data_IF_572611193757
#
_entry.id   IF_572611193757
#
_cell.length_a   1.000
_cell.length_b   1.000
_cell.length_c   1.000
_cell.angle_alpha   90.00
_cell.angle_beta   90.00
_cell.angle_gamma   90.00
#
_symmetry.space_group_name_H-M   'P 1'
#
loop_
_entity.id
_entity.type
_entity.pdbx_description
1 polymer ?
#
# COMPACT_ATOMS: atom_id res chain seq x y z
N UNK A 1 -55.57 7.57 22.25
CA UNK A 1 -55.32 8.12 20.62
C UNK A 1 -53.92 7.83 19.79
N UNK A 2 -53.91 6.78 19.31
CA UNK A 2 -52.19 6.34 18.75
C UNK A 2 -52.23 7.35 17.53
N UNK A 3 -51.75 8.57 17.05
CA UNK A 3 -51.30 8.76 16.26
C UNK A 3 -50.48 8.42 15.27
N UNK A 4 -50.45 7.91 14.28
CA UNK A 4 -49.25 7.49 13.62
C UNK A 4 -49.26 8.36 12.03
N UNK A 5 -47.82 8.60 12.73
CA UNK A 5 -47.62 9.71 11.66
C UNK A 5 -47.25 9.21 9.98
N UNK A 6 -47.59 9.02 8.67
CA UNK A 6 -48.06 8.79 7.38
C UNK A 6 -46.71 9.09 6.67
N UNK A 7 -46.65 8.08 6.22
CA UNK A 7 -45.06 7.84 5.28
C UNK A 7 -44.84 9.06 4.44
N UNK A 8 -45.84 10.11 4.49
CA UNK A 8 -45.33 11.46 3.72
C UNK A 8 -44.65 12.37 4.68
N UNK A 9 -44.99 12.24 5.76
CA UNK A 9 -44.59 13.28 7.07
C UNK A 9 -43.47 12.85 7.09
N UNK A 10 -42.76 11.84 7.51
CA UNK A 10 -41.28 11.51 7.35
C UNK A 10 -40.63 11.71 6.61
N UNK A 11 -41.16 11.76 4.99
CA UNK A 11 -40.44 12.04 4.35
C UNK A 11 -40.29 13.85 4.07
N UNK A 12 -41.23 14.48 4.80
CA UNK A 12 -40.71 15.91 4.66
C UNK A 12 -40.45 15.99 5.86
N UNK A 13 -40.17 15.50 6.47
CA UNK A 13 -39.04 15.80 7.93
C UNK A 13 -38.11 15.39 7.94
N UNK A 14 -37.48 14.54 6.62
CA UNK A 14 -35.96 14.41 6.63
C UNK A 14 -35.13 14.87 5.29
N UNK A 15 -36.32 16.09 4.50
CA UNK A 15 -36.04 16.89 3.91
C UNK A 15 -35.26 18.72 4.63
N UNK A 16 -35.59 18.52 5.85
CA UNK A 16 -35.68 19.67 6.09
C UNK A 16 -34.72 19.79 7.47
N UNK A 17 -34.23 18.39 7.87
CA UNK A 17 -32.44 18.06 8.60
C UNK A 17 -31.60 18.14 7.23
N UNK A 18 -31.71 18.16 5.70
CA UNK A 18 -31.15 18.23 5.20
C UNK A 18 -30.49 19.82 4.53
N UNK A 19 -31.38 20.47 5.00
CA UNK A 19 -31.21 21.92 4.69
C UNK A 19 -30.34 22.92 5.51
N UNK A 20 -29.84 22.58 6.88
CA UNK A 20 -29.54 23.48 7.54
C UNK A 20 -27.61 23.10 7.84
N UNK A 21 -26.91 22.82 6.34
CA UNK A 21 -25.90 22.70 6.38
C UNK A 21 -25.63 23.73 5.25
N UNK A 22 -25.83 25.10 5.19
CA UNK A 22 -25.31 25.65 4.21
C UNK A 22 -24.86 27.12 5.00
N UNK A 23 -23.82 27.36 4.90
CA UNK A 23 -23.33 28.59 5.02
C UNK A 23 -21.59 28.81 5.26
N UNK A 24 -20.49 28.43 4.35
CA UNK A 24 -19.75 28.97 4.42
C UNK A 24 -18.59 29.16 3.31
N UNK A 25 -19.06 29.91 2.01
CA UNK A 25 -18.40 30.21 0.73
C UNK A 25 -16.96 29.89 0.82
N UNK A 26 -16.07 28.85 0.49
CA UNK A 26 -15.01 29.10 -0.06
C UNK A 26 -14.70 27.56 -0.95
N UNK A 27 -14.40 28.21 -2.23
CA UNK A 27 -14.30 27.13 -3.36
C UNK A 27 -14.08 26.13 -3.46
N UNK A 28 -15.41 24.93 -3.35
CA UNK A 28 -15.57 23.77 -3.69
C UNK A 28 -16.38 23.97 -4.77
N UNK A 29 -15.81 23.32 -5.81
CA UNK A 29 -16.09 23.04 -7.31
C UNK A 29 -17.66 21.82 -6.83
N UNK A 30 -18.26 22.42 -7.51
CA UNK A 30 -19.60 21.27 -7.46
C UNK A 30 -19.19 20.19 -7.51
N UNK A 31 -18.91 19.55 -6.41
CA UNK A 31 -19.43 17.66 -6.42
C UNK A 31 -20.66 17.15 -7.04
N UNK A 32 -21.06 16.63 -8.15
CA UNK A 32 -22.38 16.22 -7.95
C UNK A 32 -22.24 15.04 -7.21
N UNK A 33 -23.18 15.14 -5.93
CA UNK A 33 -22.99 13.88 -4.98
C UNK A 33 -24.36 13.41 -6.05
N UNK A 34 -24.20 11.76 -6.06
CA UNK A 34 -24.02 10.64 -6.23
C UNK A 34 -25.73 10.43 -5.43
N UNK A 35 -26.79 10.31 -5.64
CA UNK A 35 -28.22 9.82 -4.76
C UNK A 35 -27.75 8.49 -4.10
N UNK A 36 -28.19 8.76 -2.61
CA UNK A 36 -27.92 7.42 -1.87
C UNK A 36 -27.97 6.15 -2.71
N UNK A 37 -28.89 5.47 -3.12
CA UNK A 37 -28.91 4.42 -3.41
C UNK A 37 -28.26 4.35 -5.20
N UNK A 38 -27.45 5.26 -5.41
CA UNK A 38 -26.16 5.31 -6.12
C UNK A 38 -24.98 4.95 -5.54
N UNK A 39 -24.80 4.88 -4.68
CA UNK A 39 -23.18 5.06 -3.68
C UNK A 39 -23.32 3.47 -3.27
N UNK A 40 -21.86 3.50 -3.12
CA UNK A 40 -21.34 1.86 -2.57
C UNK A 40 -21.62 1.82 -1.21
N UNK A 41 -22.09 0.81 -0.57
CA UNK A 41 -22.08 0.61 0.65
C UNK A 41 -21.45 0.19 0.69
N UNK A 42 -20.27 1.12 1.64
CA UNK A 42 -19.04 0.62 2.22
C UNK A 42 -18.80 -0.14 3.87
N UNK A 43 -18.04 -0.61 3.92
CA UNK A 43 -17.91 -0.96 5.48
C UNK A 43 -16.15 -0.75 5.49
N UNK A 44 -16.02 -0.55 6.82
CA UNK A 44 -14.45 -0.34 7.19
C UNK A 44 -13.95 -1.15 8.21
N UNK A 45 -13.00 -2.08 7.63
CA UNK A 45 -12.19 -2.60 9.10
C UNK A 45 -10.48 -1.93 9.31
N UNK A 46 -10.35 -1.73 10.30
CA UNK A 46 -9.03 -0.40 11.10
C UNK A 46 -10.23 0.81 10.50
N UNK A 47 -10.00 1.19 11.90
CA UNK A 47 -10.21 2.80 12.13
C UNK A 47 -9.22 4.01 12.46
N UNK A 48 -7.99 3.75 12.37
CA UNK A 48 -7.33 4.56 12.97
C UNK A 48 -5.98 4.77 12.03
N UNK A 49 -5.40 5.85 12.73
CA UNK A 49 -4.20 6.08 11.52
C UNK A 49 -4.51 6.45 10.20
N UNK A 50 -3.52 5.58 9.32
CA UNK A 50 -3.52 5.46 7.84
C UNK A 50 -4.97 4.91 7.69
N UNK A 51 -5.57 4.42 8.56
CA UNK A 51 -7.14 4.10 8.10
C UNK A 51 -8.24 4.93 8.06
N UNK A 52 -7.97 5.87 9.02
CA UNK A 52 -8.41 6.94 9.03
C UNK A 52 -8.72 7.58 7.98
N UNK A 53 -7.69 7.80 7.63
CA UNK A 53 -7.53 9.13 6.37
C UNK A 53 -7.86 8.42 5.37
N UNK A 54 -7.61 7.45 4.70
CA UNK A 54 -8.39 6.13 3.55
C UNK A 54 -10.22 6.91 3.59
N UNK A 55 -10.61 6.67 5.30
CA UNK A 55 -12.22 6.16 4.77
C UNK A 55 -12.57 7.76 4.61
N UNK A 56 -11.85 9.00 5.44
CA UNK A 56 -11.68 10.37 4.95
C UNK A 56 -12.12 10.23 3.72
N UNK A 57 -10.90 9.86 3.09
CA UNK A 57 -10.98 9.99 1.58
C UNK A 57 -11.98 9.61 0.73
N UNK A 58 -12.27 8.10 0.91
CA UNK A 58 -13.09 7.52 0.08
C UNK A 58 -14.22 8.34 0.60
N UNK A 59 -14.52 8.61 1.68
CA UNK A 59 -16.03 9.88 1.77
C UNK A 59 -16.17 10.87 1.46
N UNK A 60 -15.12 11.66 1.38
CA UNK A 60 -15.01 12.92 0.68
C UNK A 60 -15.48 12.77 -1.14
N UNK A 61 -15.25 11.64 -1.49
CA UNK A 61 -15.75 11.58 -3.09
C UNK A 61 -17.10 11.94 -3.42
N UNK A 62 -18.17 11.55 -2.27
CA UNK A 62 -19.68 11.19 -2.18
C UNK A 62 -20.13 10.32 -2.71
N UNK A 63 -18.91 9.59 -3.02
CA UNK A 63 -19.30 7.98 -3.98
C UNK A 63 -19.90 6.81 -3.21
N UNK A 64 -19.74 6.96 -1.67
CA UNK A 64 -20.40 5.68 -1.25
C UNK A 64 -20.98 5.95 0.17
N UNK A 65 -21.37 5.30 1.25
CA UNK A 65 -21.97 5.57 2.47
C UNK A 65 -21.04 4.79 3.09
N UNK A 66 -20.79 5.03 4.17
CA UNK A 66 -20.08 4.33 5.46
C UNK A 66 -21.32 3.43 5.83
N UNK A 67 -21.35 2.10 6.31
CA UNK A 67 -22.33 1.41 6.63
C UNK A 67 -22.02 0.54 8.20
N UNK A 68 -20.94 -0.19 7.80
CA UNK A 68 -20.08 -0.31 9.09
C UNK A 68 -18.94 -0.26 9.47
N UNK A 69 -18.41 -0.05 10.95
CA UNK A 69 -17.18 0.03 11.20
C UNK A 69 -16.44 -0.92 12.00
N UNK A 70 -15.62 -1.44 12.14
CA UNK A 70 -15.07 -2.56 12.50
C UNK A 70 -13.47 -2.36 12.64
N UNK A 71 -13.57 -2.37 13.96
CA UNK A 71 -11.73 -2.18 15.08
C UNK A 71 -11.77 -3.14 16.09
N UNK A 72 -10.42 -3.94 16.26
CA UNK A 72 -10.10 -4.85 17.17
C UNK A 72 -10.03 -3.74 18.83
N UNK A 73 -9.71 -2.86 18.59
CA UNK A 73 -9.81 -1.25 19.80
C UNK A 73 -10.58 -0.66 19.93
N UNK A 74 -12.34 -0.40 19.86
CA UNK A 74 -12.88 0.56 19.92
C UNK A 74 -12.76 1.64 20.82
N UNK A 75 -12.12 1.12 21.38
CA UNK A 75 -12.10 2.07 22.71
C UNK A 75 -10.69 3.14 23.04
N UNK A 76 -9.72 2.77 21.79
CA UNK A 76 -8.82 3.98 21.37
C UNK A 76 -8.37 4.89 21.37
N UNK A 77 -7.75 5.32 21.65
CA UNK A 77 -7.89 7.38 21.44
C UNK A 77 -7.34 7.68 19.41
N UNK A 78 -7.21 6.38 18.99
CA UNK A 78 -7.01 6.81 17.51
C UNK A 78 -7.80 6.35 16.50
N UNK A 79 -9.06 5.68 17.38
CA UNK A 79 -10.30 5.26 16.54
C UNK A 79 -11.95 6.27 17.11
N UNK A 80 -11.34 7.46 17.74
CA UNK A 80 -12.58 7.79 18.04
C UNK A 80 -12.85 8.97 17.12
N UNK A 81 -12.54 9.84 16.31
CA UNK A 81 -12.18 10.19 15.37
C UNK A 81 -13.41 9.99 14.30
N UNK A 82 -13.36 8.49 13.83
CA UNK A 82 -13.77 7.92 12.38
C UNK A 82 -14.92 7.52 13.22
N UNK A 83 -15.23 7.05 14.69
CA UNK A 83 -16.51 5.98 15.39
C UNK A 83 -17.31 7.75 15.56
N UNK A 84 -16.59 8.65 15.81
CA UNK A 84 -17.27 10.57 16.21
C UNK A 84 -17.87 10.57 14.83
N UNK A 85 -17.19 10.82 13.93
CA UNK A 85 -18.05 10.77 12.17
C UNK A 85 -19.06 10.07 11.75
N UNK A 86 -19.02 9.06 12.74
CA UNK A 86 -19.91 8.64 11.57
C UNK A 86 -20.71 7.77 12.96
N UNK A 87 -21.95 8.06 13.69
CA UNK A 87 -22.04 7.33 15.20
C UNK A 87 -23.25 6.81 15.10
N UNK A 88 -23.45 6.76 13.46
CA UNK A 88 -25.09 5.73 13.34
C UNK A 88 -24.70 4.37 13.13
N UNK A 89 -23.34 4.42 12.02
CA UNK A 89 -22.65 3.61 11.53
C UNK A 89 -22.44 2.04 12.58
N UNK A 90 -22.97 0.50 12.63
CA UNK A 90 -22.90 -0.19 13.56
C UNK A 90 -21.49 -0.31 13.70
N UNK A 91 -21.12 -0.90 15.08
CA UNK A 91 -19.58 -1.29 15.16
C UNK A 91 -19.49 -2.40 15.60
N UNK A 92 -18.21 -2.92 15.27
CA UNK A 92 -17.83 -4.47 15.39
C UNK A 92 -15.89 -4.20 16.06
N UNK A 93 -16.28 -5.29 16.88
CA UNK A 93 -14.65 -5.61 17.07
C UNK A 93 -14.31 -6.83 16.51
N UNK A 94 -15.03 -7.62 15.65
CA UNK A 94 -14.54 -8.80 14.79
C UNK A 94 -15.22 -8.61 13.27
N UNK A 95 -14.52 -8.64 12.53
CA UNK A 95 -15.10 -8.44 10.60
C UNK A 95 -15.93 -9.69 10.63
N UNK A 96 -15.58 -10.84 11.49
CA UNK A 96 -16.08 -11.92 11.11
C UNK A 96 -18.16 -11.52 11.02
N UNK A 97 -18.24 -11.30 12.41
CA UNK A 97 -19.63 -11.48 13.00
C UNK A 97 -19.83 -9.81 12.43
N UNK A 98 -19.10 -9.07 11.16
CA UNK A 98 -19.39 -7.44 10.84
C UNK A 98 -20.22 -8.47 9.27
N UNK A 99 -19.59 -9.32 8.86
CA UNK A 99 -20.07 -9.69 7.61
C UNK A 99 -20.79 -10.69 8.15
N UNK A 100 -21.07 -11.66 8.88
CA UNK A 100 -22.45 -12.38 9.28
C UNK A 100 -23.78 -11.77 9.85
N UNK A 101 -23.20 -10.46 9.91
CA UNK A 101 -24.76 -9.54 10.19
C UNK A 101 -25.01 -8.69 9.13
N UNK A 102 -24.10 -8.24 8.94
CA UNK A 102 -24.41 -7.43 7.87
C UNK A 102 -24.17 -7.48 5.89
N UNK A 103 -23.65 -8.56 6.16
CA UNK A 103 -23.38 -8.63 4.75
C UNK A 103 -23.97 -8.66 3.15
N UNK A 104 -25.26 -8.58 3.79
CA UNK A 104 -26.23 -8.37 2.76
C UNK A 104 -26.13 -6.75 2.32
N UNK A 105 -26.11 -5.80 3.03
CA UNK A 105 -26.10 -4.48 3.07
C UNK A 105 -24.98 -4.01 3.02
N UNK A 106 -23.53 -5.07 2.50
CA UNK A 106 -21.94 -3.89 2.31
C UNK A 106 -22.00 -4.81 0.98
N UNK A 107 -21.56 -3.35 -0.09
CA UNK A 107 -20.87 -3.72 -1.43
C UNK A 107 -19.38 -4.20 -1.12
N UNK A 108 -18.73 -3.24 -0.42
CA UNK A 108 -17.16 -3.34 -0.93
C UNK A 108 -16.71 -3.03 0.53
N UNK A 109 -15.69 -3.34 1.10
CA UNK A 109 -14.15 -3.28 2.25
C UNK A 109 -13.71 -2.28 1.66
N UNK A 110 -13.12 -1.67 2.94
CA UNK A 110 -11.85 -0.72 2.95
C UNK A 110 -11.03 -1.13 4.13
N UNK A 111 -9.80 -1.92 3.58
CA UNK A 111 -9.05 -2.58 4.49
C UNK A 111 -7.81 -2.24 4.91
N UNK A 112 -7.78 -1.02 6.72
CA UNK A 112 -6.54 -0.29 6.67
C UNK A 112 -5.68 -0.78 7.99
N UNK A 113 -5.79 -2.01 8.08
CA UNK A 113 -5.35 -2.47 9.51
C UNK A 113 -4.10 -3.15 9.44
N UNK A 114 -3.19 -3.58 10.18
CA UNK A 114 -1.68 -4.34 9.97
C UNK A 114 -1.08 -4.98 8.87
N UNK A 115 -0.24 -5.37 8.29
CA UNK A 115 0.01 -5.94 7.10
C UNK A 115 -0.16 -7.56 7.31
N UNK A 116 0.00 -7.91 8.25
CA UNK A 116 -0.67 -9.23 8.61
C UNK A 116 -1.69 -9.64 8.25
N UNK A 117 -2.56 -8.57 8.73
CA UNK A 117 -3.97 -8.69 9.06
C UNK A 117 -4.94 -8.41 7.47
N UNK A 118 -4.32 -8.21 6.68
CA UNK A 118 -4.83 -7.88 5.01
C UNK A 118 -5.63 -8.92 4.20
N UNK A 119 -4.89 -10.18 4.71
CA UNK A 119 -4.95 -11.30 4.24
C UNK A 119 -6.44 -11.89 4.20
N UNK A 120 -6.63 -12.39 5.54
CA UNK A 120 -7.82 -12.62 6.33
C UNK A 120 -9.15 -12.20 5.89
N UNK A 121 -9.10 -11.07 6.15
CA UNK A 121 -9.91 -9.83 5.44
C UNK A 121 -10.50 -9.93 4.33
N UNK A 122 -9.55 -10.32 3.40
CA UNK A 122 -9.50 -9.73 2.40
C UNK A 122 -10.20 -10.55 1.45
N UNK A 123 -9.91 -12.21 1.93
CA UNK A 123 -10.36 -13.10 1.61
C UNK A 123 -11.69 -13.45 1.66
N UNK A 124 -12.06 -13.55 3.29
CA UNK A 124 -13.44 -13.49 3.33
C UNK A 124 -14.41 -12.45 2.72
N UNK A 125 -14.13 -11.45 2.26
CA UNK A 125 -14.44 -10.22 1.58
C UNK A 125 -14.91 -10.58 0.16
N UNK A 126 -13.80 -11.02 -0.72
CA UNK A 126 -14.09 -11.54 -1.54
C UNK A 126 -14.61 -12.96 -2.19
N UNK A 127 -14.95 -14.04 -0.93
CA UNK A 127 -16.01 -14.96 -0.91
C UNK A 127 -16.94 -14.92 -1.19
N UNK A 128 -17.79 -13.65 -0.10
CA UNK A 128 -18.87 -13.04 0.07
C UNK A 128 -19.61 -12.28 -1.63
N UNK A 129 -18.16 -12.03 -2.28
CA UNK A 129 -19.02 -11.41 -3.64
C UNK A 129 -18.69 -9.65 -3.22
N UNK A 130 -17.88 -9.46 -2.21
CA UNK A 130 -17.59 -8.02 -1.90
C UNK A 130 -16.29 -7.25 -2.39
N UNK A 131 -16.34 -6.37 -2.95
CA UNK A 131 -15.13 -5.32 -3.90
C UNK A 131 -14.52 -5.05 -2.53
N UNK A 132 -13.12 -5.33 -2.63
CA UNK A 132 -11.88 -4.34 -1.76
C UNK A 132 -10.81 -3.69 -2.27
N UNK A 133 -10.87 -2.59 -1.34
CA UNK A 133 -9.86 -1.74 -0.91
C UNK A 133 -9.34 -2.32 0.06
N UNK A 134 -7.52 -2.57 0.03
CA UNK A 134 -6.50 -3.09 0.89
C UNK A 134 -5.59 -2.15 1.01
N UNK A 135 -5.11 -1.76 2.01
CA UNK A 135 -3.83 -0.87 2.19
C UNK A 135 -2.53 -1.63 1.85
N UNK A 136 -1.80 -1.11 1.15
CA UNK A 136 -0.21 -1.64 1.03
C UNK A 136 0.70 -1.83 2.04
N UNK A 137 1.33 -2.86 2.49
CA UNK A 137 1.33 -3.78 0.94
C UNK A 137 0.11 -4.55 1.22
N UNK A 138 0.28 -5.32 -0.01
CA UNK A 138 -1.06 -6.37 -0.40
C UNK A 138 -1.18 -7.21 0.65
N UNK A 139 -0.27 -7.89 1.07
CA UNK A 139 0.06 -8.84 2.13
C UNK A 139 1.34 -9.15 2.71
N UNK A 140 1.40 -10.05 3.59
CA UNK A 140 2.81 -10.10 4.59
C UNK A 140 3.47 -11.44 4.19
N UNK A 141 2.71 -12.47 3.38
CA UNK A 141 3.66 -13.13 2.90
C UNK A 141 3.19 -13.29 1.61
N UNK A 142 4.37 -13.84 0.54
CA UNK A 142 3.99 -14.51 -0.93
C UNK A 142 2.97 -15.08 -1.16
N UNK A 143 2.70 -16.50 -0.18
CA UNK A 143 1.57 -17.07 -0.38
C UNK A 143 0.08 -16.23 -0.61
N UNK A 144 -0.12 -15.35 0.42
CA UNK A 144 -0.89 -15.05 0.91
C UNK A 144 -1.52 -13.66 -0.23
N UNK A 145 -0.27 -13.28 -0.70
CA UNK A 145 -0.34 -12.23 -1.94
C UNK A 145 -0.98 -13.16 -3.09
N UNK A 146 -0.63 -14.58 -3.41
CA UNK A 146 -0.63 -14.86 -4.48
C UNK A 146 -2.43 -15.75 -4.02
N UNK A 147 -2.56 -16.19 -3.06
CA UNK A 147 -4.39 -16.20 -3.03
C UNK A 147 -5.29 -15.75 -3.44
N UNK A 148 -4.87 -14.18 -2.78
CA UNK A 148 -5.73 -13.00 -2.82
C UNK A 148 -5.64 -13.06 -4.66
N UNK A 149 -4.74 -12.37 -5.01
CA UNK A 149 -4.51 -12.78 -6.57
C UNK A 149 -5.27 -13.38 -7.57
N UNK A 150 -4.95 -14.70 -7.04
CA UNK A 150 -5.49 -15.48 -7.57
C UNK A 150 -7.57 -15.67 -7.33
N UNK A 151 -8.02 -15.67 -6.44
CA UNK A 151 -9.18 -15.22 -6.16
C UNK A 151 -9.73 -14.14 -6.49
N UNK A 152 -9.12 -12.91 -6.41
CA UNK A 152 -9.63 -11.72 -7.69
C UNK A 152 -9.87 -12.14 -9.02
N UNK A 153 -8.65 -13.14 -9.83
CA UNK A 153 -8.98 -13.60 -10.70
C UNK A 153 -10.36 -14.57 -11.39
N UNK A 154 -10.37 -15.30 -10.13
CA UNK A 154 -11.58 -15.95 -10.30
C UNK A 154 -13.11 -15.50 -10.04
N UNK A 155 -12.50 -14.01 -9.77
CA UNK A 155 -13.98 -13.11 -9.51
C UNK A 155 -13.93 -11.84 -9.92
N UNK A 156 -13.80 -11.97 -11.88
CA UNK A 156 -13.19 -10.82 -12.22
C UNK A 156 -14.18 -9.63 -12.58
N UNK A 157 -15.16 -9.77 -11.68
CA UNK A 157 -16.60 -8.30 -11.77
C UNK A 157 -16.16 -7.66 -10.59
N UNK A 158 -15.38 -8.39 -9.21
CA UNK A 158 -15.12 -7.61 -8.32
C UNK A 158 -14.16 -6.48 -8.65
N UNK A 159 -14.14 -5.49 -8.34
CA UNK A 159 -13.14 -4.69 -7.98
C UNK A 159 -12.33 -4.50 -6.76
N UNK A 160 -10.69 -4.43 -7.28
CA UNK A 160 -9.97 -5.06 -6.19
C UNK A 160 -9.42 -3.90 -6.80
N UNK A 161 -8.38 -3.06 -5.08
CA UNK A 161 -7.16 -1.75 -5.16
C UNK A 161 -6.80 -1.90 -4.15
N UNK A 162 -5.31 -1.90 -4.05
CA UNK A 162 -3.95 -1.92 -3.21
C UNK A 162 -4.02 -0.32 -3.09
N UNK A 163 -3.67 -0.15 -1.87
CA UNK A 163 -4.05 1.90 -1.46
C UNK A 163 -2.00 2.53 -1.47
N UNK A 164 -1.92 2.04 -2.91
CA UNK A 164 -0.85 2.89 -3.28
C UNK A 164 -1.50 4.20 -3.97
N UNK A 165 -1.72 5.04 -3.25
CA UNK A 165 -2.37 6.57 -4.14
C UNK A 165 -1.53 6.78 -5.04
N UNK A 166 -0.69 7.05 -5.03
CA UNK A 166 0.44 7.38 -6.64
C UNK A 166 0.11 6.63 -7.65
N UNK A 167 -0.32 5.31 -7.71
CA UNK A 167 -0.46 5.00 -9.03
C UNK A 167 -1.93 5.20 -9.91
N UNK A 168 -2.37 6.72 -9.42
CA UNK A 168 -3.22 7.21 -9.84
C UNK A 168 -3.11 8.80 -10.10
N UNK A 169 -1.86 8.91 -9.82
CA UNK A 169 -2.20 10.52 -9.86
C UNK A 169 -1.19 10.93 -11.15
N UNK A 170 -0.42 11.74 -11.25
CA UNK A 170 0.68 12.43 -12.32
C UNK A 170 1.42 11.53 -13.19
N UNK A 171 2.35 11.17 -11.81
CA UNK A 171 3.64 10.09 -12.17
C UNK A 171 2.77 9.06 -12.88
N UNK A 172 1.56 8.48 -13.06
CA UNK A 172 1.25 6.75 -13.45
C UNK A 172 0.87 7.45 -14.99
N UNK A 173 0.14 9.17 -15.10
CA UNK A 173 0.15 9.33 -16.74
C UNK A 173 1.25 9.36 -17.46
N UNK A 174 2.05 10.18 -16.60
CA UNK A 174 3.34 10.67 -17.49
C UNK A 174 4.29 9.15 -17.43
N UNK A 175 4.44 8.29 -16.42
CA UNK A 175 5.35 7.17 -16.73
C UNK A 175 4.52 6.00 -18.01
N UNK A 176 3.59 6.10 -17.69
CA UNK A 176 3.08 5.78 -19.03
C UNK A 176 2.88 5.96 -20.78
N UNK A 177 2.94 7.66 -20.61
CA UNK A 177 2.98 8.27 -21.69
C UNK A 177 4.14 8.22 -22.03
N UNK A 178 5.14 8.59 -21.46
CA UNK A 178 6.54 8.07 -21.81
C UNK A 178 7.25 7.08 -22.14
N UNK A 179 6.44 6.22 -21.91
CA UNK A 179 6.73 4.12 -22.08
C UNK A 179 6.29 4.29 -23.20
N UNK A 180 4.82 4.61 -23.50
CA UNK A 180 4.22 4.40 -25.08
C UNK A 180 5.21 5.23 -26.11
N UNK A 181 5.64 6.60 -25.83
CA UNK A 181 6.30 7.06 -26.98
C UNK A 181 8.06 6.95 -27.08
N UNK A 182 8.52 5.92 -26.42
CA UNK A 182 9.02 5.44 -26.14
C UNK A 182 10.75 6.29 -25.56
N UNK A 183 10.26 7.18 -24.75
CA UNK A 183 11.40 7.78 -23.55
C UNK A 183 11.87 7.28 -22.87
N UNK A 184 10.69 6.32 -22.06
CA UNK A 184 11.81 5.25 -21.59
C UNK A 184 11.36 4.15 -21.93
N UNK A 185 13.12 3.75 -22.30
CA UNK A 185 13.33 2.49 -22.98
C UNK A 185 14.42 1.86 -22.83
N UNK A 186 15.11 0.80 -22.82
CA UNK A 186 16.46 -0.09 -22.53
C UNK A 186 16.45 0.56 -21.28
N UNK A 187 15.83 0.53 -20.10
CA UNK A 187 16.16 0.75 -18.71
C UNK A 187 17.08 -0.43 -18.05
N UNK A 188 18.33 -0.24 -17.23
CA UNK A 188 19.24 -1.38 -17.39
C UNK A 188 18.86 -1.60 -15.40
N UNK A 189 18.94 -0.57 -14.79
CA UNK A 189 19.07 0.06 -13.30
C UNK A 189 18.23 0.63 -12.55
N UNK A 190 17.71 0.36 -12.05
CA UNK A 190 16.47 1.51 -10.78
C UNK A 190 17.31 1.67 -9.62
N UNK A 191 17.92 2.51 -9.37
CA UNK A 191 17.95 2.51 -7.84
C UNK A 191 16.96 3.50 -7.06
N UNK A 192 16.48 2.79 -6.08
CA UNK A 192 15.14 3.64 -5.14
C UNK A 192 15.56 3.41 -3.80
N UNK A 193 15.45 4.30 -3.19
CA UNK A 193 15.93 5.05 -1.88
C UNK A 193 14.46 5.59 -1.14
N UNK A 194 14.50 5.07 0.30
CA UNK A 194 14.27 5.23 1.53
C UNK A 194 15.06 6.01 2.91
N UNK A 195 15.47 7.35 2.48
CA UNK A 195 16.39 7.82 3.32
C UNK A 195 16.31 8.39 4.65
N UNK A 196 15.51 7.45 5.52
CA UNK A 196 15.08 8.00 6.40
C UNK A 196 15.17 6.25 7.49
N UNK A 197 15.82 6.42 8.76
CA UNK A 197 15.49 5.25 9.74
C UNK A 197 13.89 4.85 9.85
N UNK A 198 13.63 4.43 8.68
CA UNK A 198 11.64 4.14 8.57
C UNK A 198 11.76 2.35 9.34
N UNK A 199 10.72 2.38 10.55
CA UNK A 199 10.65 1.15 10.80
C UNK A 199 11.86 0.60 11.82
N UNK A 200 12.90 1.23 12.32
CA UNK A 200 13.62 1.17 12.68
C UNK A 200 13.45 1.78 13.79
N UNK A 201 13.60 1.46 15.50
CA UNK A 201 13.26 1.49 17.10
C UNK A 201 14.44 2.20 17.63
N UNK A 202 15.31 1.83 17.01
CA UNK A 202 16.95 1.70 18.27
C UNK A 202 16.88 0.46 19.42
N UNK A 203 16.18 -0.60 19.09
CA UNK A 203 16.27 -1.59 19.69
C UNK A 203 18.32 -2.23 19.94
N UNK A 204 18.23 -3.03 20.82
CA UNK A 204 19.18 -3.93 20.96
C UNK A 204 19.30 -4.93 20.00
N UNK A 205 20.26 -4.45 19.01
CA UNK A 205 20.23 -5.32 17.67
C UNK A 205 21.16 -6.61 18.44
N UNK A 206 21.49 -7.21 19.60
CA UNK A 206 21.90 -8.45 20.08
C UNK A 206 20.59 -9.14 20.86
N UNK A 207 19.32 -8.49 20.74
CA UNK A 207 18.50 -9.36 21.12
C UNK A 207 17.96 -10.40 20.63
N UNK A 208 17.78 -11.75 21.75
CA UNK A 208 17.55 -12.91 21.42
C UNK A 208 16.11 -13.25 21.20
N UNK A 209 15.31 -12.56 21.39
CA UNK A 209 13.81 -12.65 21.33
C UNK A 209 13.23 -11.52 21.75
N UNK A 210 11.50 -11.70 22.07
CA UNK A 210 10.65 -10.74 22.03
C UNK A 210 10.74 -10.22 23.07
N UNK A 211 10.10 -8.39 23.24
CA UNK A 211 10.15 -7.37 24.56
C UNK A 211 9.09 -8.56 25.45
N UNK A 212 8.94 -8.56 26.81
CA UNK A 212 8.26 -9.61 27.93
C UNK A 212 7.12 -8.72 27.99
N UNK A 213 6.35 -9.76 28.40
CA UNK A 213 4.64 -9.71 28.40
C UNK A 213 4.23 -8.15 29.14
N UNK A 214 3.08 -7.92 28.88
CA UNK A 214 2.70 -6.44 29.28
C UNK A 214 1.28 -6.71 29.57
N UNK A 215 0.79 -5.68 30.06
CA UNK A 215 -0.90 -5.90 30.44
C UNK A 215 -1.50 -5.72 29.54
N UNK A 216 -2.36 -6.21 28.85
CA UNK A 216 -3.24 -5.76 27.87
C UNK A 216 -4.39 -4.94 28.20
N UNK A 217 -4.43 -3.77 27.34
CA UNK A 217 -5.22 -2.88 27.32
C UNK A 217 -6.58 -3.09 27.32
N UNK A 218 -7.81 -2.49 27.87
CA UNK A 218 -8.53 -3.47 28.63
C UNK A 218 -9.56 -3.13 27.22
N UNK A 219 -9.43 -2.22 26.28
CA UNK A 219 -10.27 -2.06 24.96
C UNK A 219 -9.81 -2.84 23.66
N UNK A 220 -8.93 -3.51 23.99
CA UNK A 220 -7.76 -4.36 22.93
C UNK A 220 -8.35 -5.58 23.01
N UNK A 221 -8.82 -6.19 22.21
CA UNK A 221 -8.76 -7.74 21.73
C UNK A 221 -7.90 -8.68 21.41
N UNK A 222 -6.84 -9.05 22.03
CA UNK A 222 -5.29 -9.19 21.71
C UNK A 222 -5.03 -10.03 20.52
N UNK A 223 -6.17 -11.49 20.98
CA UNK A 223 -6.75 -12.25 20.50
C UNK A 223 -7.07 -12.17 18.71
N UNK A 224 -7.58 -10.90 18.65
CA UNK A 224 -8.22 -10.78 17.55
C UNK A 224 -7.18 -9.92 16.81
N UNK A 225 -6.35 -9.38 17.52
CA UNK A 225 -5.46 -8.69 16.99
C UNK A 225 -4.44 -9.53 15.94
N UNK A 226 -4.26 -10.28 16.82
CA UNK A 226 -2.92 -11.51 16.14
C UNK A 226 -3.31 -12.60 14.95
N UNK A 227 -4.45 -12.70 15.19
CA UNK A 227 -5.56 -12.94 13.94
C UNK A 227 -4.82 -14.46 13.42
N UNK A 228 -4.36 -14.27 12.06
CA UNK A 228 -3.65 -15.37 11.64
C UNK A 228 -1.99 -15.59 11.95
N UNK A 229 -1.28 -14.79 12.45
CA UNK A 229 -0.16 -15.04 12.93
C UNK A 229 0.04 -15.79 13.98
N UNK A 230 1.44 -16.06 14.26
CA UNK A 230 2.24 -16.88 15.30
C UNK A 230 1.61 -16.11 16.91
N UNK A 231 1.44 -16.61 17.70
CA UNK A 231 0.30 -16.37 18.82
C UNK A 231 2.04 -15.62 19.78
N UNK A 232 2.12 -14.17 20.14
CA UNK A 232 2.52 -13.53 20.95
C UNK A 232 1.97 -13.02 22.37
N UNK A 233 2.64 -13.25 23.63
CA UNK A 233 1.88 -12.49 24.11
C UNK A 233 2.29 -10.73 23.88
N UNK A 234 1.21 -10.23 24.52
CA UNK A 234 0.98 -8.82 24.16
C UNK A 234 2.47 -7.89 24.97
N UNK A 235 2.58 -6.78 24.46
CA UNK A 235 3.87 -5.66 24.68
C UNK A 235 3.53 -4.96 23.69
N UNK A 236 3.42 -3.26 24.31
CA UNK A 236 3.44 -1.97 23.65
C UNK A 236 4.06 -1.89 22.33
N UNK A 237 5.25 -2.31 22.14
CA UNK A 237 6.19 -2.46 21.02
C UNK A 237 5.48 -3.02 19.52
N UNK A 238 4.56 -3.71 19.99
CA UNK A 238 3.61 -4.70 19.09
C UNK A 238 2.63 -3.82 18.46
N UNK A 239 2.24 -2.52 19.00
CA UNK A 239 0.93 -1.94 18.44
C UNK A 239 1.21 -0.33 18.05
N UNK A 240 0.35 0.43 17.65
CA UNK A 240 0.52 1.67 17.13
C UNK A 240 1.56 1.98 16.14
N UNK A 241 1.29 1.04 14.89
CA UNK A 241 2.42 1.67 14.19
C UNK A 241 4.06 0.70 14.20
N UNK A 242 4.11 0.05 15.91
CA UNK A 242 5.47 -0.61 15.87
C UNK A 242 5.10 -1.84 15.24
N UNK A 243 4.59 -2.57 15.07
CA UNK A 243 4.41 -3.73 14.95
C UNK A 243 5.04 -3.93 12.80
N UNK A 244 5.40 -2.85 11.97
CA UNK A 244 5.74 -2.64 11.21
C UNK A 244 6.90 -3.22 11.15
N UNK A 245 8.15 -2.96 12.70
CA UNK A 245 9.38 -3.47 12.53
C UNK A 245 9.80 -4.65 12.96
N UNK A 246 8.45 -6.03 13.03
CA UNK A 246 8.61 -6.83 13.56
C UNK A 246 8.07 -7.68 11.90
N UNK A 247 9.41 -8.86 11.81
CA UNK A 247 9.43 -9.82 10.40
C UNK A 247 8.02 -10.51 10.96
N UNK A 248 7.33 -10.96 11.92
CA UNK A 248 6.15 -11.53 12.13
C UNK A 248 4.72 -10.59 11.62
N UNK A 249 5.30 -9.87 11.84
CA UNK A 249 3.92 -8.68 11.62
C UNK A 249 3.58 -7.74 10.64
N UNK A 250 5.29 -7.19 10.34
CA UNK A 250 5.05 -6.02 9.00
C UNK A 250 6.51 -6.08 8.14
N UNK A 251 6.40 -5.51 7.22
CA UNK A 251 7.23 -5.91 5.80
C UNK A 251 8.51 -4.58 6.01
N UNK A 252 8.46 -4.04 7.10
CA UNK A 252 9.64 -2.58 6.83
C UNK A 252 9.46 -2.03 6.18
N UNK A 253 10.39 -0.99 5.96
CA UNK A 253 11.19 -0.07 4.97
C UNK A 253 10.60 -0.42 3.65
N UNK A 254 10.90 -1.58 3.23
CA UNK A 254 10.48 -1.70 1.42
C UNK A 254 9.11 -1.64 1.66
N UNK A 255 8.40 -2.61 2.50
CA UNK A 255 6.86 -2.89 2.43
C UNK A 255 6.28 -2.02 1.98
N UNK A 256 6.57 -0.94 3.38
CA UNK A 256 5.42 -0.14 3.76
C UNK A 256 5.96 1.39 2.36
N UNK A 257 7.35 1.38 1.99
CA UNK A 257 7.42 2.78 0.85
C UNK A 257 7.99 2.28 -0.41
N UNK A 258 8.55 0.74 -0.98
CA UNK A 258 8.67 -0.30 -2.21
C UNK A 258 7.59 0.33 -2.85
N UNK A 259 6.01 0.24 -2.80
CA UNK A 259 4.70 0.23 -3.37
C UNK A 259 4.49 1.99 -3.75
N UNK A 260 5.37 2.84 -2.94
CA UNK A 260 4.97 4.66 -3.50
C UNK A 260 6.02 5.07 -4.67
N UNK A 261 7.21 4.16 -4.54
CA UNK A 261 8.23 4.57 -5.37
C UNK A 261 8.62 3.54 -6.90
N UNK A 262 8.16 2.22 -6.73
CA UNK A 262 8.54 1.54 -7.81
C UNK A 262 7.16 0.92 -8.50
N UNK A 263 6.13 1.35 -7.95
CA UNK A 263 4.74 0.96 -8.21
C UNK A 263 4.64 1.29 -9.82
N UNK A 264 4.85 2.43 -10.29
CA UNK A 264 4.88 2.75 -12.17
C UNK A 264 6.16 2.20 -13.03
N UNK A 265 7.24 1.32 -12.50
CA UNK A 265 8.36 1.25 -12.89
C UNK A 265 8.15 -0.49 -13.12
N UNK A 266 7.71 -0.80 -11.91
CA UNK A 266 6.89 -2.15 -11.66
C UNK A 266 5.90 -2.73 -13.01
N UNK A 267 4.74 -1.75 -13.05
CA UNK A 267 3.98 -2.30 -14.21
C UNK A 267 4.30 -1.68 -15.68
N UNK A 268 4.55 -0.58 -15.74
CA UNK A 268 5.26 -0.41 -17.08
C UNK A 268 6.38 -0.68 -17.34
N UNK A 269 7.54 -1.25 -16.74
CA UNK A 269 8.56 -1.92 -17.44
C UNK A 269 8.40 -3.76 -17.76
N UNK A 270 7.05 -4.01 -17.12
CA UNK A 270 6.79 -5.03 -17.43
C UNK A 270 7.42 -5.94 -16.33
N UNK A 271 8.05 -5.93 -15.38
CA UNK A 271 9.12 -6.79 -14.56
C UNK A 271 8.80 -7.92 -14.07
N UNK A 272 7.78 -8.27 -13.52
CA UNK A 272 6.93 -9.22 -12.68
C UNK A 272 7.79 -10.11 -11.67
N UNK A 273 8.39 -10.85 -11.29
CA UNK A 273 8.87 -11.49 -10.51
C UNK A 273 10.80 -11.36 -10.76
N UNK A 274 11.95 -11.13 -10.06
CA UNK A 274 13.51 -11.26 -9.83
C UNK A 274 13.39 -12.80 -10.08
N UNK A 275 14.81 -12.97 -10.80
CA UNK A 275 15.38 -14.17 -10.28
C UNK A 275 16.11 -14.68 -9.29
N UNK A 276 16.60 -13.55 -9.43
CA UNK A 276 17.81 -13.31 -7.43
C UNK A 276 17.23 -11.80 -6.96
N UNK A 277 17.40 -12.48 -5.56
CA UNK A 277 17.15 -11.24 -4.60
C UNK A 277 18.26 -11.20 -3.51
N UNK A 278 18.86 -10.57 -3.61
CA UNK A 278 20.32 -10.25 -2.46
C UNK A 278 20.03 -9.19 -1.36
N UNK A 279 20.69 -10.00 -0.43
CA UNK A 279 21.04 -8.60 0.74
C UNK A 279 22.28 -8.31 0.33
N UNK A 280 22.47 -6.97 0.45
CA UNK A 280 23.86 -6.52 0.09
C UNK A 280 24.71 -5.93 0.92
N UNK A 281 23.80 -5.21 1.84
CA UNK A 281 23.96 -4.57 3.35
C UNK A 281 23.26 -4.62 4.18
N UNK A 282 23.78 -4.92 5.20
CA UNK A 282 22.15 -5.08 6.14
C UNK A 282 23.12 -4.61 7.78
N UNK A 283 22.78 -3.15 8.08
CA UNK A 283 23.07 -2.29 9.23
C UNK A 283 22.46 -3.21 10.47
N UNK A 284 22.74 -3.48 11.64
CA UNK A 284 21.74 -3.76 12.57
C UNK A 284 21.07 -4.72 12.37
N UNK A 285 21.40 -6.12 11.40
CA UNK A 285 20.79 -7.28 11.53
C UNK A 285 20.38 -7.80 12.65
N UNK A 286 18.89 -8.80 12.59
CA UNK A 286 18.63 -8.82 13.58
C UNK A 286 17.32 -10.16 13.22
N UNK A 287 16.96 -11.76 13.76
CA UNK A 287 16.16 -12.30 13.65
C UNK A 287 14.96 -11.96 13.50
N UNK A 288 14.76 -11.13 14.59
CA UNK A 288 13.23 -10.61 14.76
C UNK A 288 12.33 -9.54 14.83
N UNK A 289 13.42 -8.23 14.31
CA UNK A 289 13.27 -7.01 13.63
C UNK A 289 13.99 -6.46 12.55
N UNK A 290 13.60 -5.66 11.45
CA UNK A 290 14.07 -5.03 10.21
C UNK A 290 15.36 -4.35 10.99
N UNK A 291 16.48 -4.10 9.96
CA UNK A 291 17.82 -3.82 9.98
C UNK A 291 17.62 -2.24 10.20
N UNK A 292 18.32 -1.45 10.84
CA UNK A 292 18.30 0.03 10.89
C UNK A 292 18.82 0.63 9.82
N UNK A 293 19.43 -0.14 8.77
CA UNK A 293 19.38 0.40 7.38
C UNK A 293 19.65 -1.13 6.61
N UNK A 294 19.42 -0.68 5.22
CA UNK A 294 19.58 -2.58 4.07
C UNK A 294 19.56 -1.65 2.80
N UNK A 295 20.65 -2.51 2.24
CA UNK A 295 20.74 -2.50 0.86
C UNK A 295 20.25 -3.81 0.04
N UNK A 296 19.13 -3.69 -0.80
CA UNK A 296 19.05 -5.07 -1.46
C UNK A 296 18.78 -4.95 -2.90
N UNK A 297 19.29 -5.93 -3.69
CA UNK A 297 19.47 -5.97 -5.22
C UNK A 297 18.49 -7.35 -5.69
N UNK A 298 17.59 -6.87 -6.96
CA UNK A 298 16.56 -7.58 -7.32
C UNK A 298 16.68 -7.61 -8.58
N UNK A 299 17.36 -8.65 -9.38
CA UNK A 299 17.27 -8.88 -11.03
C UNK A 299 16.34 -9.49 -11.38
N UNK A 300 16.20 -8.64 -12.89
CA UNK A 300 15.33 -9.44 -13.43
C UNK A 300 15.62 -9.48 -14.51
N UNK A 301 15.37 -10.87 -15.15
CA UNK A 301 16.11 -11.10 -16.45
C UNK A 301 15.19 -10.48 -17.87
N UNK A 302 15.61 -10.72 -19.23
CA UNK A 302 15.35 -10.03 -20.31
C UNK A 302 13.43 -10.59 -20.08
N UNK A 303 12.74 -9.64 -20.78
CA UNK A 303 11.72 -9.43 -20.97
C UNK A 303 11.27 -9.08 -22.41
N UNK A 304 10.91 -9.90 -23.35
CA UNK A 304 10.50 -9.38 -24.71
C UNK A 304 11.32 -8.57 -25.33
N UNK A 305 11.24 -7.53 -25.39
CA UNK A 305 12.35 -6.34 -26.22
C UNK A 305 12.69 -5.71 -25.00
N UNK A 306 12.58 -5.75 -24.12
CA UNK A 306 13.62 -5.24 -22.87
C UNK A 306 14.29 -5.95 -21.74
N UNK A 307 16.03 -5.17 -21.75
CA UNK A 307 17.18 -5.65 -21.34
C UNK A 307 16.85 -6.53 -19.66
N UNK A 308 17.72 -7.19 -19.08
CA UNK A 308 17.74 -7.65 -18.34
C UNK A 308 17.94 -5.87 -17.16
N UNK A 309 17.43 -5.97 -15.88
CA UNK A 309 17.39 -4.44 -15.00
C UNK A 309 17.59 -5.25 -13.54
N UNK A 310 18.33 -4.70 -12.97
CA UNK A 310 18.59 -4.41 -11.78
C UNK A 310 18.08 -3.33 -10.94
N UNK A 311 17.37 -3.84 -9.77
CA UNK A 311 16.48 -2.77 -8.56
C UNK A 311 17.70 -2.71 -7.63
N UNK A 312 17.97 -1.64 -7.40
CA UNK A 312 19.05 -1.75 -5.91
C UNK A 312 18.00 -0.98 -5.00
N UNK A 313 17.31 -1.91 -3.89
CA UNK A 313 17.14 -0.56 -3.24
C UNK A 313 17.80 -0.04 -2.19
N UNK A 314 17.57 0.78 -1.38
CA UNK A 314 18.38 1.76 -0.42
C UNK A 314 17.43 2.07 1.03
N UNK A 315 17.72 1.72 1.89
CA UNK A 315 16.93 2.22 3.20
C UNK A 315 17.80 2.19 4.50
N UNK A 316 17.32 3.42 5.57
CA UNK A 316 18.29 3.73 6.00
C UNK A 316 18.65 5.13 6.17
N UNK A 317 18.91 5.78 7.24
CA UNK A 317 20.05 7.08 7.26
C UNK A 317 21.43 7.03 6.70
N UNK A 318 21.90 8.04 5.82
CA UNK A 318 22.99 7.49 5.19
C UNK A 318 23.66 6.23 4.68
N UNK A 319 22.25 5.52 3.90
CA UNK A 319 22.61 4.89 3.16
C UNK A 319 22.04 5.08 2.01
N UNK A 320 22.13 5.95 0.80
CA UNK A 320 22.14 6.12 -0.17
C UNK A 320 22.73 5.63 -1.45
N UNK A 321 21.78 5.60 -2.80
CA UNK A 321 22.76 5.31 -3.68
C UNK A 321 23.44 5.99 -4.24
N UNK A 322 24.55 5.64 -5.28
CA UNK A 322 25.20 6.85 -6.31
C UNK A 322 24.21 7.85 -6.56
N UNK A 323 24.62 8.92 -6.59
CA UNK A 323 23.90 10.25 -6.84
C UNK A 323 24.77 10.49 -8.24
N UNK A 324 24.05 10.22 -9.80
CA UNK A 324 24.27 11.23 -10.87
C UNK A 324 24.83 12.43 -10.67
N UNK A 325 25.51 13.21 -11.54
CA UNK A 325 25.19 14.23 -11.59
C UNK A 325 24.13 15.06 -12.83
N UNK A 326 23.89 15.83 -12.46
CA UNK A 326 23.05 17.04 -12.33
C UNK A 326 21.84 16.56 -11.59
N UNK A 327 21.72 15.69 -10.50
CA UNK A 327 20.61 15.38 -9.79
C UNK A 327 20.20 16.44 -9.08
N UNK A 328 21.64 17.45 -8.68
CA UNK A 328 20.67 18.37 -7.27
C UNK A 328 20.83 19.96 -7.74
N UNK A 329 21.01 19.78 -9.26
CA UNK A 329 20.94 21.46 -9.79
C UNK A 329 19.78 22.10 -10.08
N UNK A 330 18.28 21.53 -10.53
CA UNK A 330 17.66 22.32 -10.90
C UNK A 330 16.38 22.96 -9.09
N UNK A 331 16.33 23.72 -8.89
CA UNK A 331 15.52 24.59 -7.59
C UNK A 331 13.90 23.79 -7.90
N UNK A 332 13.27 23.10 -8.77
CA UNK A 332 12.30 22.79 -9.29
C UNK A 332 11.76 21.60 -9.14
N UNK A 333 12.84 20.71 -8.30
CA UNK A 333 12.58 19.22 -7.78
C UNK A 333 12.11 19.37 -6.77
N UNK A 334 11.15 18.99 -6.66
CA UNK A 334 9.83 18.88 -5.12
C UNK A 334 10.71 17.58 -4.05
N UNK A 335 11.67 16.69 -4.79
CA UNK A 335 12.51 15.67 -3.61
C UNK A 335 13.65 16.37 -3.18
N UNK A 336 14.15 17.58 -3.55
CA UNK A 336 15.30 17.92 -2.99
C UNK A 336 14.80 18.97 -2.41
N UNK A 337 14.51 19.56 -1.19
CA UNK A 337 14.83 20.22 -0.36
C UNK A 337 15.88 21.70 -1.20
N UNK A 338 15.11 23.01 -1.61
CA UNK A 338 16.23 23.87 -2.06
C UNK A 338 17.69 23.78 -1.28
N UNK A 339 18.79 23.88 -1.73
CA UNK A 339 20.01 23.91 -1.39
C UNK A 339 20.34 25.45 -1.04
N UNK A 340 20.46 25.44 0.63
CA UNK A 340 21.19 26.85 0.66
C UNK A 340 22.42 27.18 0.56
N UNK A 341 23.15 26.22 0.17
CA UNK A 341 24.53 26.35 -0.15
C UNK A 341 24.51 26.09 -1.98
N UNK A 342 24.11 25.21 -2.72
CA UNK A 342 23.98 24.91 -4.21
C UNK A 342 24.82 23.46 -3.93
N UNK A 343 25.29 23.13 -2.60
CA UNK A 343 25.42 21.20 -2.51
C UNK A 343 24.31 20.38 -2.10
N UNK A 344 24.59 19.51 -2.79
CA UNK A 344 23.24 18.14 -2.52
C UNK A 344 23.57 17.64 -1.73
N UNK A 345 23.18 17.69 -0.01
CA UNK A 345 23.30 16.87 1.37
C UNK A 345 22.50 15.97 1.19
N UNK A 346 23.31 14.63 0.98
CA UNK A 346 22.76 13.40 0.97
C UNK A 346 21.30 13.00 2.33
N UNK A 347 21.77 13.45 3.41
CA UNK A 347 20.98 13.48 4.71
C UNK A 347 19.47 14.14 4.41
N UNK A 348 19.32 14.82 3.31
CA UNK A 348 18.28 15.84 2.81
C UNK A 348 17.30 15.46 1.71
N UNK A 349 17.76 14.64 1.39
CA UNK A 349 17.03 13.91 -0.24
C UNK A 349 15.69 12.89 0.02
N UNK A 350 14.36 13.45 -0.43
CA UNK A 350 13.22 13.12 -0.37
C UNK A 350 13.39 11.51 -0.91
N UNK A 351 12.69 10.50 -0.39
CA UNK A 351 12.56 9.36 -0.74
C UNK A 351 12.33 9.27 -2.71
N UNK A 352 12.72 8.51 -3.04
CA UNK A 352 12.22 8.25 -4.86
C UNK A 352 13.34 7.51 -5.17
N UNK A 353 13.31 7.59 -6.66
CA UNK A 353 14.25 6.93 -7.16
C UNK A 353 14.95 7.14 -8.80
N UNK A 354 15.88 6.84 -9.06
CA UNK A 354 16.57 6.92 -10.26
C UNK A 354 16.83 5.81 -11.37
N UNK A 355 16.62 6.01 -12.42
CA UNK A 355 16.12 4.98 -13.38
C UNK A 355 16.99 5.47 -14.73
N UNK A 356 18.01 4.51 -14.66
CA UNK A 356 18.87 4.55 -15.76
C UNK A 356 18.67 3.58 -17.39
N UNK A 357 18.31 4.50 -18.52
CA UNK A 357 18.50 3.57 -19.56
C UNK A 357 19.77 3.85 -20.30
N UNK A 358 19.91 3.10 -21.55
CA UNK A 358 20.54 3.40 -22.23
C UNK A 358 21.23 5.00 -22.47
N UNK A 359 20.40 5.47 -22.75
CA UNK A 359 20.58 6.77 -23.61
C UNK A 359 20.26 8.36 -22.37
N UNK A 360 19.25 7.98 -21.76
CA UNK A 360 18.76 8.82 -20.47
C UNK A 360 18.84 8.16 -19.10
N UNK A 361 18.90 9.48 -18.15
CA UNK A 361 18.87 9.27 -16.74
C UNK A 361 17.50 10.15 -16.33
N UNK A 362 17.18 9.75 -15.40
CA UNK A 362 15.53 9.87 -15.24
C UNK A 362 15.59 9.81 -13.61
N UNK A 363 15.43 11.19 -12.43
CA UNK A 363 14.90 11.06 -11.54
C UNK A 363 13.58 11.75 -10.89
N UNK A 364 13.01 10.88 -9.82
CA UNK A 364 11.91 11.22 -9.04
C UNK A 364 11.30 10.65 -8.04
N UNK A 365 10.47 10.86 -7.64
CA UNK A 365 10.13 10.79 -5.71
C UNK A 365 9.20 9.94 -5.73
N UNK A 366 8.59 9.67 -4.64
CA UNK A 366 7.73 9.06 -4.41
C UNK A 366 6.12 9.26 -4.81
N UNK A 367 5.15 8.57 -4.54
CA UNK A 367 3.86 8.95 -4.78
C UNK A 367 3.53 9.82 -6.17
N UNK A 368 2.80 10.44 -5.83
CA UNK A 368 2.63 11.60 -7.14
C UNK A 368 3.70 12.46 -7.74
N UNK A 369 4.74 12.29 -7.04
CA UNK A 369 5.65 12.68 -7.75
C UNK A 369 6.48 12.03 -9.50
N UNK A 370 6.21 13.27 -10.51
CA UNK A 370 6.40 12.82 -11.65
C UNK A 370 8.06 12.44 -11.95
N UNK A 371 8.31 12.21 -12.93
CA UNK A 371 10.07 12.00 -13.67
C UNK A 371 10.16 13.24 -14.25
N UNK A 372 11.77 13.34 -13.77
CA UNK A 372 12.49 14.61 -14.78
C UNK A 372 13.90 13.72 -15.31
N UNK A 373 13.96 14.61 -16.26
CA UNK A 373 15.11 14.04 -17.31
C UNK A 373 16.15 14.51 -16.15
N UNK A 374 17.95 14.43 -16.42
CA UNK A 374 19.03 14.80 -15.68
C UNK A 374 19.97 14.19 -16.86
N UNK A 375 20.91 15.16 -16.68
CA UNK A 375 20.89 16.51 -16.53
C UNK A 375 20.21 17.50 -16.73
N UNK A 376 19.84 18.47 -16.63
CA UNK A 376 18.87 19.38 -17.21
C UNK A 376 18.95 20.03 -18.95
N UNK A 377 20.61 20.28 -19.08
CA UNK A 377 20.90 20.46 -20.41
C UNK A 377 20.10 19.37 -21.30
N UNK A 378 20.30 17.61 -20.96
CA UNK A 378 19.63 16.59 -21.73
C UNK A 378 17.87 16.84 -21.69
N UNK A 379 17.30 17.21 -20.80
CA UNK A 379 15.93 17.68 -20.60
C UNK A 379 15.53 18.38 -21.28
N UNK A 380 16.20 19.70 -21.98
CA UNK A 380 16.58 20.80 -23.27
C UNK A 380 16.32 19.99 -24.35
N UNK A 381 16.89 19.31 -24.68
CA UNK A 381 16.92 18.69 -26.06
C UNK A 381 15.80 17.42 -26.10
N UNK A 382 15.99 16.90 -24.93
CA UNK A 382 14.57 16.10 -25.08
C UNK A 382 12.98 16.71 -25.16
N UNK A 383 12.72 18.25 -24.59
CA UNK A 383 11.82 18.91 -24.46
C UNK A 383 10.86 18.77 -25.67
N UNK A 384 11.08 18.79 -27.06
CA UNK A 384 9.84 18.85 -27.96
C UNK A 384 9.94 17.23 -28.39
N UNK A 385 10.67 16.01 -27.89
CA UNK A 385 10.25 15.12 -28.45
C UNK A 385 8.55 14.39 -27.00
N UNK A 386 8.83 15.23 -25.84
CA UNK A 386 7.94 14.69 -24.61
C UNK A 386 6.55 14.58 -25.48
N UNK A 387 5.84 13.57 -24.94
CA UNK A 387 4.31 13.65 -25.26
C UNK A 387 3.92 14.44 -24.09
N UNK A 388 2.42 14.82 -24.71
CA UNK A 388 1.47 15.15 -23.88
C UNK A 388 1.34 13.95 -22.54
N UNK A 389 1.10 15.11 -21.59
CA UNK A 389 0.59 13.43 -20.45
C UNK A 389 -0.99 13.78 -20.18
N UNK A 390 -2.06 12.74 -20.19
CA UNK A 390 -2.92 12.57 -19.80
C UNK A 390 -3.46 12.97 -18.44
N UNK A 391 -4.57 13.83 -18.38
CA UNK A 391 -4.75 13.98 -16.79
C UNK A 391 -5.70 12.92 -16.72
N UNK A 392 -5.31 12.81 -15.03
CA UNK A 392 -5.86 11.88 -14.41
C UNK A 392 -7.39 11.58 -14.58
N UNK A 393 -8.43 10.98 -14.79
CA UNK A 393 -9.86 10.88 -14.93
C UNK A 393 -10.27 11.25 -13.01
N UNK A 394 -10.03 10.42 -12.40
CA UNK A 394 -10.36 10.37 -11.05
C UNK A 394 -9.25 10.33 -10.25
N UNK A 395 -9.20 10.73 -9.42
CA UNK A 395 -8.40 10.12 -8.06
C UNK A 395 -8.22 8.56 -7.81
N UNK A 396 -7.23 7.76 -6.87
CA UNK A 396 -7.23 6.86 -6.18
C UNK A 396 -8.61 6.23 -5.70
N UNK A 397 -8.72 6.64 -4.62
CA UNK A 397 -10.45 6.48 -4.02
C UNK A 397 -11.58 6.70 -5.16
N UNK A 398 -12.04 7.62 -5.70
CA UNK A 398 -12.93 7.51 -6.57
C UNK A 398 -12.67 6.89 -7.65
N UNK A 399 -11.22 6.54 -8.04
CA UNK A 399 -11.13 5.32 -8.76
C UNK A 399 -11.66 3.84 -8.47
N UNK A 400 -11.36 3.48 -7.41
CA UNK A 400 -11.89 2.64 -6.53
C UNK A 400 -13.67 2.58 -6.53
N UNK A 401 -14.57 3.64 -6.18
CA UNK A 401 -15.76 3.00 -6.11
C UNK A 401 -16.42 3.77 -7.42
N UNK A 402 -15.71 3.76 -8.11
CA UNK A 402 -16.36 4.05 -9.58
C UNK A 402 -15.64 2.45 -10.16
N UNK A 403 -14.85 1.59 -9.90
CA UNK A 403 -14.31 0.33 -10.62
C UNK A 403 -15.39 -0.41 -9.68
N UNK A 404 -16.24 -0.01 -8.76
CA UNK A 404 -17.04 -1.12 -7.55
C UNK A 404 -18.30 -0.60 -8.35
N UNK A 405 -18.90 0.41 -9.23
CA UNK A 405 -20.21 0.86 -10.11
C UNK A 405 -19.77 0.09 -11.77
N UNK A 406 -18.44 -0.69 -12.04
CA UNK A 406 -17.94 -0.86 -13.49
C UNK A 406 -18.21 0.77 -14.26
N UNK A 407 -17.94 1.48 -13.66
CA UNK A 407 -17.08 2.58 -14.78
C UNK A 407 -16.11 3.03 -14.93
N UNK A 408 -15.14 2.61 -14.01
CA UNK A 408 -13.62 2.54 -14.38
C UNK A 408 -13.16 1.10 -13.75
N UNK A 409 -12.10 0.81 -14.51
CA UNK A 409 -11.21 -0.44 -14.02
C UNK A 409 -10.51 0.54 -13.23
N UNK A 410 -10.14 -0.46 -12.01
CA UNK A 410 -8.87 -0.06 -10.66
C UNK A 410 -7.80 0.22 -11.48
N UNK A 411 -6.97 1.21 -11.07
CA UNK A 411 -5.43 1.13 -11.47
C UNK A 411 -4.76 0.16 -10.89
N UNK A 412 -4.96 -0.19 -9.77
CA UNK A 412 -3.55 -1.07 -9.15
C UNK A 412 -4.34 -2.33 -8.62
N UNK A 413 -5.39 -2.89 -9.74
CA UNK A 413 -5.79 -3.72 -9.28
C UNK A 413 -5.02 -5.37 -8.63
N UNK A 414 -5.43 -6.20 -8.44
CA UNK A 414 -4.98 -7.19 -7.52
C UNK A 414 -4.00 -8.09 -8.54
N UNK A 415 -3.94 -7.88 -9.71
CA UNK A 415 -3.57 -8.29 -10.83
C UNK A 415 -2.57 -7.51 -11.05
N UNK A 416 -2.41 -6.04 -10.67
CA UNK A 416 -0.93 -5.34 -11.16
C UNK A 416 -0.40 -5.09 -9.84
N UNK A 417 -0.80 -5.30 -8.59
CA UNK A 417 -0.23 -4.67 -7.09
C UNK A 417 0.14 -6.48 -6.81
N UNK A 418 -0.28 -7.02 -7.00
CA UNK A 418 0.16 -8.82 -6.62
C UNK A 418 1.58 -8.83 -6.97
N UNK A 419 2.10 -8.88 -8.14
CA UNK A 419 3.33 -9.53 -8.43
C UNK A 419 4.37 -7.99 -7.77
N UNK A 420 4.12 -6.96 -7.35
CA UNK A 420 4.82 -6.03 -6.94
C UNK A 420 5.04 -6.39 -5.51
N UNK A 421 4.23 -6.55 -4.93
CA UNK A 421 4.04 -6.90 -3.25
C UNK A 421 4.75 -8.34 -2.94
N UNK A 422 4.63 -9.50 -3.62
CA UNK A 422 5.33 -10.37 -4.34
C UNK A 422 7.11 -10.18 -4.40
N UNK A 423 7.73 -9.34 -5.12
CA UNK A 423 8.76 -8.74 -5.04
C UNK A 423 9.55 -7.80 -3.72
N UNK A 424 8.39 -7.25 -2.82
CA UNK A 424 8.35 -6.92 -1.57
C UNK A 424 8.73 -8.21 -0.46
N UNK A 425 8.01 -9.47 -0.42
CA UNK A 425 8.06 -10.49 0.15
C UNK A 425 9.50 -10.79 0.02
N UNK A 426 10.18 -11.08 -1.31
CA UNK A 426 10.99 -11.88 -1.75
C UNK A 426 12.30 -10.80 -1.13
N UNK A 427 12.26 -9.59 -0.56
CA UNK A 427 13.29 -8.57 -0.23
C UNK A 427 12.72 -8.66 0.91
N UNK A 428 11.99 -9.02 1.85
CA UNK A 428 11.82 -9.07 3.39
C UNK A 428 12.85 -10.46 3.76
N UNK A 429 12.33 -11.74 2.94
CA UNK A 429 13.31 -13.17 3.42
C UNK A 429 14.82 -12.57 2.73
N UNK A 430 14.90 -12.05 2.21
CA UNK A 430 16.42 -12.09 1.80
C UNK A 430 16.85 -10.91 3.15
N UNK A 431 16.37 -10.01 3.18
CA UNK A 431 16.61 -9.28 4.14
C UNK A 431 16.86 -10.45 5.59
N UNK A 432 15.72 -11.14 6.21
CA UNK A 432 15.76 -11.45 7.05
C UNK A 432 16.66 -12.70 7.74
N UNK A 433 17.07 -13.41 6.50
CA UNK A 433 18.18 -14.48 6.25
C UNK A 433 19.24 -13.63 5.96
N UNK A 434 19.74 -13.00 5.80
CA UNK A 434 20.70 -11.95 5.28
C UNK A 434 21.74 -13.16 4.12
N UNK A 435 20.73 -13.05 2.85
CA UNK A 435 21.21 -14.21 2.05
C UNK A 435 20.95 -13.69 0.77
N UNK A 436 21.46 -14.39 -0.04
CA UNK A 436 21.31 -14.37 -1.90
C UNK A 436 19.79 -15.40 -2.30
N UNK A 437 18.75 -15.24 -2.68
CA UNK A 437 18.01 -16.22 -3.14
C UNK A 437 17.95 -16.08 -4.23
N UNK A 438 17.73 -17.25 -5.19
CA UNK A 438 17.33 -17.54 -6.54
C UNK A 438 16.02 -18.28 -6.83
N UNK A 439 15.23 -17.52 -7.61
CA UNK A 439 13.62 -18.58 -7.57
C UNK A 439 13.25 -18.47 -9.13
N UNK A 440 12.74 -19.61 -8.95
CA UNK A 440 12.43 -19.93 -10.15
C UNK A 440 11.07 -19.30 -10.66
N UNK A 441 10.80 -18.09 -11.49
CA UNK A 441 10.05 -17.67 -11.49
C UNK A 441 8.52 -17.97 -12.09
N UNK A 442 8.88 -19.66 -12.67
CA UNK A 442 7.84 -20.23 -13.16
C UNK A 442 6.53 -21.30 -12.32
N UNK A 443 7.60 -21.75 -11.43
CA UNK A 443 7.22 -22.06 -10.53
C UNK A 443 7.05 -21.43 -8.74
N UNK A 444 7.62 -20.56 -8.56
CA UNK A 444 7.76 -19.25 -7.70
C UNK A 444 8.16 -20.28 -6.56
N UNK A 445 8.98 -20.73 -6.73
CA UNK A 445 9.75 -21.22 -5.70
C UNK A 445 11.34 -20.66 -5.65
N UNK A 446 11.87 -20.81 -4.38
CA UNK A 446 12.99 -20.38 -3.82
C UNK A 446 14.13 -21.62 -4.07
N UNK A 447 14.72 -21.71 -4.89
CA UNK A 447 15.32 -22.90 -5.28
C UNK A 447 16.87 -23.43 -4.87
N UNK A 448 17.83 -22.18 -4.11
CA UNK A 448 18.38 -22.33 -3.40
C UNK A 448 19.09 -22.76 -2.10
N UNK A 449 17.61 -22.26 -1.15
CA UNK A 449 17.11 -22.65 0.05
C UNK A 449 15.97 -22.82 0.58
N UNK A 450 15.85 -23.95 1.19
CA UNK A 450 14.97 -24.84 1.17
C UNK A 450 14.09 -23.94 2.86
N UNK A 451 14.90 -23.42 3.36
CA UNK A 451 14.24 -22.79 4.44
C UNK A 451 13.75 -21.47 4.17
N UNK A 452 14.46 -20.60 3.00
CA UNK A 452 13.95 -19.67 2.40
C UNK A 452 12.63 -19.92 1.91
N UNK A 453 12.80 -21.05 1.12
CA UNK A 453 11.56 -21.62 0.04
C UNK A 453 10.35 -21.50 1.44
N UNK A 454 10.51 -21.95 2.38
CA UNK A 454 9.35 -22.30 3.29
C UNK A 454 8.70 -20.68 3.39
N UNK A 455 9.35 -20.02 4.14
CA UNK A 455 8.80 -18.74 4.14
C UNK A 455 7.97 -17.78 2.83
N UNK A 456 8.08 -18.39 2.03
CA UNK A 456 7.02 -17.83 0.88
C UNK A 456 5.99 -18.19 1.48
N UNK A 457 5.37 -19.23 1.90
CA UNK A 457 3.88 -19.14 2.74
C UNK A 457 4.02 -18.79 4.22
N UNK A 458 5.22 -18.61 5.24
CA UNK A 458 5.38 -17.63 6.13
C UNK A 458 5.33 -18.87 7.13
N UNK A 459 4.52 -18.86 8.22
CA UNK A 459 4.32 -20.38 9.58
C UNK A 459 2.95 -20.56 9.05
N UNK A 460 2.36 -21.40 9.88
CA UNK A 460 1.02 -22.28 9.89
C UNK A 460 0.35 -21.34 10.39
N UNK A 461 -0.91 -20.67 9.68
CA UNK A 461 -2.08 -20.27 10.48
C UNK A 461 -2.74 -20.69 11.38
N UNK A 462 -2.36 -19.72 12.61
CA UNK A 462 -3.17 -19.90 14.04
C UNK A 462 -4.52 -20.71 14.53
N UNK A 463 -4.70 -21.63 14.91
CA UNK A 463 -5.78 -22.15 14.74
C UNK A 463 -7.03 -21.86 14.82
N UNK A 464 -7.80 -21.95 13.73
CA UNK A 464 -8.89 -20.80 13.29
C UNK A 464 -8.96 -20.34 12.26
N UNK A 465 -7.69 -20.29 11.70
CA UNK A 465 -7.19 -19.30 10.33
C UNK A 465 -7.43 -20.18 9.27
N UNK A 466 -7.25 -21.52 9.23
CA UNK A 466 -6.72 -22.23 7.82
C UNK A 466 -7.76 -22.71 6.96
N UNK A 467 -8.94 -21.72 7.23
CA UNK A 467 -10.07 -21.82 6.09
C UNK A 467 -9.65 -21.06 5.01
N UNK A 468 -9.29 -19.67 5.71
CA UNK A 468 -8.84 -18.76 4.79
C UNK A 468 -7.78 -19.08 3.63
N UNK A 469 -6.71 -19.74 4.00
CA UNK A 469 -5.91 -20.36 3.12
C UNK A 469 -6.85 -21.24 1.56
N UNK A 470 -7.57 -22.02 2.33
CA UNK A 470 -8.48 -22.93 1.38
C UNK A 470 -9.43 -22.25 0.63
N UNK A 471 -10.07 -21.01 0.31
CA UNK A 471 -10.73 -20.27 -0.04
C UNK A 471 -10.28 -19.76 -1.83
#
# INVERSE_FOLDING_TARGET
>A
MNHYLSRRSFVKQSVMAAGAVMLSNSVLGKVNLAKPNERVNLACVGLGNRAADIIKELYKTGLCNIVALCDVDLGAKHTQEILGMFPDAPKFKDFRVMFDKMGNQIDAVSVGTPDFSHFAITMLALDLGKHVYVEKPMARTFLEVELMANKARKNPKLATQMGNQGHSEANYFQFKAWKEAGIIKDVTRIDAHMNMPRRWHGWDVNMKGFPAAEMIPETLDWDLWQMQTIGHNYNKDFVNGQWRCWYDFGMGALGDWGAHILDTAHEFLDLGLPTEVSAVKLDGHNSYFFPMSSTLKFHFPKRKKMPALDINWYDGLDNLPPIPEGYGVSGLDPNIPAPSTGKLEPAKLNPGKIIYSKDLIFKGGSHASTLQIIPEAKAKEMESRLPEVPKSPSNHFANFLKGCKGEEKTRSAFEIAGPLSQVFCLGVIAQRLNSKLVLNTQTKEIINDKFANALLAGPPPARGWEQYYKM
#
